data_IF_937249244100
#
_entry.id   IF_937249244100
#
_cell.length_a   1.000
_cell.length_b   1.000
_cell.length_c   1.000
_cell.angle_alpha   90.00
_cell.angle_beta   90.00
_cell.angle_gamma   90.00
#
_symmetry.space_group_name_H-M   'P 1'
#
loop_
_entity.id
_entity.type
_entity.pdbx_description
1 polymer ?
#
# COMPACT_ATOMS: atom_id res chain seq x y z
N UNK A 1 -75.69 20.74 -39.01
CA UNK A 1 -75.95 20.07 -39.79
C UNK A 1 -74.66 18.70 -39.11
N UNK A 2 -75.08 17.34 -39.20
CA UNK A 2 -75.93 16.67 -38.40
C UNK A 2 -75.59 14.83 -38.79
N UNK A 3 -75.25 14.11 -37.51
CA UNK A 3 -75.61 12.79 -37.79
C UNK A 3 -74.29 12.28 -39.18
N UNK A 4 -73.74 11.04 -38.08
CA UNK A 4 -74.02 9.93 -37.46
C UNK A 4 -72.79 8.72 -37.08
N UNK A 5 -72.74 8.28 -35.80
CA UNK A 5 -73.41 7.05 -35.69
C UNK A 5 -73.07 5.56 -36.25
N UNK A 6 -72.48 4.76 -35.67
CA UNK A 6 -72.36 3.62 -34.65
C UNK A 6 -71.59 2.39 -34.75
N UNK A 7 -70.52 2.05 -33.43
CA UNK A 7 -70.56 0.95 -33.22
C UNK A 7 -70.45 -0.39 -33.35
N UNK A 8 -69.20 -1.47 -33.04
CA UNK A 8 -69.29 -2.56 -32.66
C UNK A 8 -68.30 -2.78 -31.71
N UNK A 9 -67.69 -2.76 -30.56
CA UNK A 9 -68.53 -4.14 -29.50
C UNK A 9 -67.44 -5.61 -29.93
N UNK A 10 -66.61 -5.60 -28.54
CA UNK A 10 -65.84 -6.44 -27.57
C UNK A 10 -65.54 -7.40 -28.61
N UNK A 11 -64.08 -8.26 -28.23
CA UNK A 11 -64.52 -9.32 -27.46
C UNK A 11 -62.40 -9.49 -27.15
N UNK A 12 -61.79 -10.82 -26.04
CA UNK A 12 -60.40 -10.23 -25.63
C UNK A 12 -59.47 -11.48 -26.01
N UNK A 13 -58.53 -11.40 -26.50
CA UNK A 13 -57.56 -12.96 -26.57
C UNK A 13 -56.36 -12.86 -25.42
N UNK A 14 -56.60 -13.66 -24.26
CA UNK A 14 -55.28 -14.34 -23.68
C UNK A 14 -54.09 -15.22 -24.45
N UNK A 15 -52.97 -14.96 -23.85
CA UNK A 15 -52.03 -15.77 -24.46
C UNK A 15 -50.80 -15.14 -23.91
N UNK A 16 -49.63 -15.72 -23.73
CA UNK A 16 -49.13 -16.38 -22.15
C UNK A 16 -48.06 -16.61 -22.11
N UNK A 17 -48.25 -16.64 -21.00
CA UNK A 17 -46.84 -17.07 -19.93
C UNK A 17 -46.53 -18.63 -20.41
N UNK A 18 -45.13 -19.03 -20.61
CA UNK A 18 -44.96 -20.39 -20.33
C UNK A 18 -43.18 -20.46 -20.06
N UNK A 19 -43.51 -20.63 -19.12
CA UNK A 19 -41.64 -21.43 -18.22
C UNK A 19 -41.51 -22.88 -18.97
N UNK A 20 -40.10 -23.03 -18.81
CA UNK A 20 -40.34 -24.33 -19.64
C UNK A 20 -38.86 -24.62 -18.56
N UNK A 21 -38.99 -25.65 -17.57
CA UNK A 21 -37.98 -26.65 -16.99
C UNK A 21 -37.16 -27.52 -18.01
N UNK A 22 -35.96 -27.48 -17.80
CA UNK A 22 -35.55 -29.11 -18.06
C UNK A 22 -33.91 -29.49 -17.43
N UNK A 23 -34.05 -29.99 -16.40
CA UNK A 23 -33.72 -31.40 -16.10
C UNK A 23 -32.02 -31.40 -16.20
N UNK A 24 -31.24 -31.68 -15.33
CA UNK A 24 -29.96 -32.80 -15.32
C UNK A 24 -29.44 -33.98 -15.93
N UNK A 25 -28.46 -34.41 -16.49
CA UNK A 25 -28.11 -35.10 -16.03
C UNK A 25 -26.45 -35.70 -15.59
N UNK A 26 -26.48 -37.24 -14.80
CA UNK A 26 -25.62 -37.36 -13.91
C UNK A 26 -24.34 -37.69 -14.38
N UNK A 27 -23.49 -37.95 -13.70
CA UNK A 27 -21.94 -38.62 -13.80
C UNK A 27 -21.17 -39.47 -14.36
N UNK A 28 -20.11 -40.01 -14.93
CA UNK A 28 -19.66 -40.56 -15.68
C UNK A 28 -17.88 -41.00 -14.79
N UNK A 29 -17.65 -41.78 -14.24
CA UNK A 29 -16.66 -42.65 -14.78
C UNK A 29 -15.19 -41.99 -15.09
N UNK A 30 -14.20 -42.54 -13.79
CA UNK A 30 -12.80 -42.31 -13.64
C UNK A 30 -12.19 -43.03 -14.28
N UNK A 31 -10.58 -42.91 -14.98
CA UNK A 31 -9.61 -43.71 -15.39
C UNK A 31 -8.82 -43.13 -16.37
N UNK A 32 -7.21 -43.63 -15.97
CA UNK A 32 -6.55 -42.90 -15.33
C UNK A 32 -5.37 -42.22 -15.41
N UNK A 33 -4.46 -41.89 -14.37
CA UNK A 33 -3.24 -40.86 -14.59
C UNK A 33 -2.14 -41.48 -14.35
N UNK A 34 -1.08 -41.64 -15.52
CA UNK A 34 0.56 -42.15 -15.62
C UNK A 34 1.13 -41.34 -14.38
N UNK A 35 2.16 -41.93 -13.86
CA UNK A 35 2.80 -41.70 -12.83
C UNK A 35 4.50 -41.10 -13.63
N UNK A 36 4.79 -39.60 -13.38
CA UNK A 36 6.29 -39.28 -13.24
C UNK A 36 6.73 -38.43 -12.71
N UNK A 37 7.74 -38.59 -12.01
CA UNK A 37 8.71 -37.40 -11.60
C UNK A 37 8.58 -36.66 -10.21
N UNK A 38 8.73 -37.16 -8.97
CA UNK A 38 8.69 -36.41 -7.71
C UNK A 38 9.87 -34.96 -8.47
N UNK A 39 9.83 -34.24 -7.45
CA UNK A 39 10.92 -32.72 -6.97
C UNK A 39 10.38 -32.35 -5.65
N UNK A 40 11.19 -32.30 -4.91
CA UNK A 40 11.29 -31.29 -3.68
C UNK A 40 10.73 -30.08 -3.58
N UNK A 41 10.04 -29.79 -2.13
CA UNK A 41 9.83 -28.93 -1.85
C UNK A 41 10.69 -27.89 -1.18
N UNK A 42 11.01 -26.81 -1.72
CA UNK A 42 12.11 -25.91 -0.62
C UNK A 42 11.61 -25.23 0.20
N UNK A 43 12.04 -25.40 1.58
CA UNK A 43 11.27 -25.56 2.54
C UNK A 43 11.12 -23.38 3.05
N UNK A 44 9.76 -23.20 2.74
CA UNK A 44 9.72 -22.14 3.76
C UNK A 44 10.23 -21.67 5.02
N UNK A 45 10.68 -20.96 5.40
CA UNK A 45 11.38 -20.13 6.63
C UNK A 45 9.87 -19.73 7.44
N UNK A 46 9.98 -20.47 8.67
CA UNK A 46 9.26 -20.20 9.23
C UNK A 46 8.82 -18.83 10.35
N UNK A 47 7.93 -18.43 10.76
CA UNK A 47 7.68 -17.17 11.80
C UNK A 47 7.98 -18.16 13.30
N UNK A 48 8.95 -16.95 13.62
CA UNK A 48 9.04 -17.70 15.82
C UNK A 48 7.94 -17.21 15.92
N UNK A 49 7.52 -17.62 16.95
CA UNK A 49 6.74 -17.68 17.95
C UNK A 49 7.78 -17.29 19.12
N UNK A 50 7.61 -16.82 20.41
CA UNK A 50 8.16 -16.36 21.43
C UNK A 50 7.82 -17.80 22.65
N UNK A 51 8.61 -18.65 23.25
CA UNK A 51 8.11 -19.89 24.02
C UNK A 51 8.52 -18.85 25.31
N UNK A 52 7.27 -19.52 26.48
CA UNK A 52 7.38 -19.57 27.75
C UNK A 52 8.41 -19.78 28.80
N UNK A 53 9.19 -18.93 29.49
CA UNK A 53 9.76 -19.76 30.69
C UNK A 53 9.47 -19.19 31.57
N UNK A 54 9.01 -19.56 32.90
CA UNK A 54 8.61 -19.53 34.16
C UNK A 54 9.71 -19.05 35.32
N UNK A 55 10.04 -18.05 35.63
CA UNK A 55 11.16 -18.13 36.90
C UNK A 55 10.72 -17.16 37.93
N UNK A 56 9.80 -17.54 39.14
CA UNK A 56 9.82 -17.02 40.00
C UNK A 56 10.89 -16.50 40.73
N UNK A 57 11.32 -15.37 41.14
CA UNK A 57 11.68 -14.66 42.60
C UNK A 57 11.06 -13.50 43.07
N UNK A 58 10.67 -13.72 44.19
CA UNK A 58 9.92 -12.54 44.94
C UNK A 58 10.70 -11.23 45.54
N UNK A 59 10.04 -10.01 45.61
CA UNK A 59 10.60 -8.90 45.90
C UNK A 59 9.80 -7.70 46.53
N UNK A 60 8.88 -7.62 47.54
CA UNK A 60 8.00 -6.90 47.94
C UNK A 60 8.91 -5.27 48.16
N UNK A 61 8.83 -4.22 47.44
CA UNK A 61 8.59 -3.27 48.10
C UNK A 61 7.40 -1.86 47.38
N UNK A 62 6.64 -1.17 48.45
CA UNK A 62 5.25 -0.39 48.12
C UNK A 62 6.18 1.11 48.19
N UNK A 63 5.73 1.81 46.95
CA UNK A 63 5.67 2.84 47.22
C UNK A 63 4.84 3.61 46.47
N UNK A 64 3.43 4.54 47.60
CA UNK A 64 2.51 5.77 46.74
C UNK A 64 3.26 6.27 45.66
N UNK A 65 1.59 6.77 44.80
CA UNK A 65 1.77 7.74 43.24
C UNK A 65 2.41 9.11 44.03
N UNK A 66 3.06 9.90 43.44
CA UNK A 66 3.98 11.16 43.51
C UNK A 66 3.25 11.89 42.01
N UNK A 67 2.42 12.41 41.98
CA UNK A 67 1.71 13.37 40.94
C UNK A 67 2.98 13.84 40.27
N UNK A 68 3.43 14.14 39.10
CA UNK A 68 4.36 14.78 38.80
C UNK A 68 3.86 15.42 36.99
N UNK A 69 4.17 16.94 36.80
CA UNK A 69 3.37 17.87 36.17
C UNK A 69 3.95 17.61 34.23
N UNK A 70 2.78 17.61 34.00
CA UNK A 70 3.37 17.79 32.49
C UNK A 70 4.15 18.27 31.78
N UNK A 71 5.48 17.85 31.70
CA UNK A 71 6.70 18.54 31.03
C UNK A 71 6.28 18.25 29.24
N UNK A 72 6.02 19.59 28.66
CA UNK A 72 5.67 19.47 27.15
C UNK A 72 7.06 20.49 27.09
N UNK A 73 7.55 20.06 25.74
CA UNK A 73 8.60 20.78 25.07
C UNK A 73 10.11 20.50 25.61
N UNK A 74 10.72 19.62 24.11
CA UNK A 74 12.36 19.44 23.81
C UNK A 74 12.81 18.40 22.97
N UNK A 75 11.87 17.73 22.49
CA UNK A 75 12.60 16.60 21.74
C UNK A 75 11.62 16.23 20.54
N UNK A 76 12.32 16.41 19.19
CA UNK A 76 11.31 16.36 17.97
C UNK A 76 11.40 16.84 17.34
N UNK A 77 12.48 17.59 17.15
CA UNK A 77 12.51 18.58 15.38
C UNK A 77 13.09 18.11 14.40
N UNK A 78 13.72 16.79 14.60
CA UNK A 78 14.75 16.41 14.05
C UNK A 78 14.29 14.34 13.55
N UNK A 79 13.34 14.24 13.96
CA UNK A 79 12.20 12.58 14.31
C UNK A 79 10.67 12.53 13.97
N UNK A 80 10.78 12.73 12.62
CA UNK A 80 10.41 11.48 12.01
C UNK A 80 9.82 10.94 10.62
N UNK A 81 10.95 10.98 9.61
CA UNK A 81 10.47 10.85 8.13
C UNK A 81 9.71 9.34 7.73
N UNK A 82 9.66 8.76 8.89
CA UNK A 82 9.07 7.21 8.88
C UNK A 82 7.89 7.01 9.88
N UNK A 83 6.43 7.15 9.40
CA UNK A 83 5.43 7.01 10.26
C UNK A 83 5.28 5.24 10.64
N UNK A 84 5.29 4.97 12.16
CA UNK A 84 4.46 3.87 12.16
C UNK A 84 3.52 3.42 11.75
N UNK A 85 3.48 2.20 11.26
CA UNK A 85 1.79 1.26 10.92
C UNK A 85 0.49 1.21 11.63
N UNK A 86 -0.63 1.51 11.30
CA UNK A 86 -1.68 1.54 11.99
C UNK A 86 -1.59 -0.35 11.80
N UNK A 87 -2.90 -0.65 12.73
CA UNK A 87 -3.56 -2.30 13.09
C UNK A 87 -3.70 -2.57 11.36
N UNK A 88 -3.48 -3.67 10.90
CA UNK A 88 -3.99 -4.71 9.79
C UNK A 88 -5.25 -4.11 8.99
N UNK A 89 -6.84 -3.88 9.67
CA UNK A 89 -7.65 -2.89 8.75
C UNK A 89 -7.33 -2.08 8.75
N UNK A 90 -6.87 -1.10 9.43
CA UNK A 90 -7.27 0.22 9.69
C UNK A 90 -5.88 0.80 8.99
N UNK A 91 -4.94 0.60 8.52
CA UNK A 91 -4.11 0.54 7.64
C UNK A 91 -4.36 0.35 6.69
N UNK A 92 -5.10 -1.12 5.98
CA UNK A 92 -5.36 -1.55 4.75
C UNK A 92 -6.67 -0.29 4.05
N UNK A 93 -7.32 0.01 5.37
CA UNK A 93 -8.56 0.88 4.79
C UNK A 93 -8.21 2.19 4.34
N UNK A 94 -6.91 2.52 5.10
CA UNK A 94 -6.57 3.86 4.83
C UNK A 94 -5.51 4.32 3.49
N UNK A 95 -5.12 3.14 3.29
CA UNK A 95 -4.23 3.18 2.48
C UNK A 95 -4.93 2.89 1.17
N UNK A 96 -6.21 2.25 0.87
CA UNK A 96 -6.87 2.47 0.34
C UNK A 96 -7.67 3.61 -0.34
N UNK A 97 -7.94 4.12 0.35
CA UNK A 97 -8.11 5.83 0.63
C UNK A 97 -7.15 6.94 -0.46
N UNK A 98 -5.74 6.66 0.65
CA UNK A 98 -4.71 7.60 -0.05
C UNK A 98 -4.51 6.82 -1.97
N UNK A 99 -4.38 5.88 -2.05
CA UNK A 99 -4.61 5.50 -3.43
C UNK A 99 -5.40 5.62 -4.11
N UNK A 100 -6.54 5.89 -3.85
CA UNK A 100 -7.82 6.40 -4.76
C UNK A 100 -7.67 7.80 -5.14
N UNK A 101 -6.72 8.74 -3.82
CA UNK A 101 -6.84 9.98 -3.91
C UNK A 101 -5.27 10.37 -4.65
N UNK A 102 -4.79 9.33 -5.21
CA UNK A 102 -3.54 9.71 -6.05
C UNK A 102 -3.93 10.19 -7.21
N UNK A 103 -4.89 9.86 -7.70
CA UNK A 103 -5.70 10.07 -9.00
C UNK A 103 -7.09 10.94 -8.57
N UNK A 104 -7.96 10.57 -7.91
CA UNK A 104 -9.57 11.36 -7.68
C UNK A 104 -9.46 12.58 -6.75
N UNK A 105 -9.82 13.57 -8.04
CA UNK A 105 -9.94 14.51 -6.52
C UNK A 105 -11.13 14.73 -5.58
N UNK A 106 -11.82 13.90 -5.79
CA UNK A 106 -13.23 13.72 -4.52
C UNK A 106 -12.47 12.54 -3.40
N UNK A 107 -11.96 11.85 -3.49
CA UNK A 107 -11.17 10.91 -3.03
C UNK A 107 -10.07 11.91 -1.89
N UNK A 108 -9.25 13.20 -2.75
CA UNK A 108 -8.37 14.00 -2.26
C UNK A 108 -8.74 14.26 -1.15
N UNK A 109 -10.15 15.43 -1.48
CA UNK A 109 -11.49 15.85 -0.49
C UNK A 109 -11.33 15.33 0.83
N UNK A 110 -11.95 14.01 0.41
CA UNK A 110 -12.24 13.00 1.67
C UNK A 110 -11.39 12.82 2.19
N UNK A 111 -10.12 12.54 1.75
CA UNK A 111 -8.47 12.03 2.51
C UNK A 111 -8.11 13.32 3.37
N UNK A 112 -8.44 14.91 2.90
CA UNK A 112 -8.73 15.98 3.37
C UNK A 112 -9.09 16.51 4.71
N UNK A 113 -10.35 15.56 4.49
CA UNK A 113 -11.51 15.97 6.15
C UNK A 113 -10.91 15.09 6.70
N UNK A 114 -10.29 13.92 6.56
CA UNK A 114 -10.32 12.48 7.47
C UNK A 114 -9.24 12.93 7.95
N UNK A 115 -7.91 13.71 7.83
CA UNK A 115 -6.83 14.66 8.49
C UNK A 115 -7.56 15.18 9.48
N UNK A 116 -8.50 16.37 9.07
CA UNK A 116 -9.15 17.35 10.47
C UNK A 116 -10.14 16.47 10.50
N UNK A 117 -10.62 15.55 10.54
CA UNK A 117 -12.00 14.96 11.41
C UNK A 117 -12.18 13.52 11.79
N UNK A 118 -10.95 12.90 11.85
CA UNK A 118 -11.21 11.08 11.42
C UNK A 118 -11.92 10.55 12.44
N UNK A 119 -12.57 10.81 13.69
CA UNK A 119 -13.63 10.06 14.75
C UNK A 119 -14.86 9.58 13.71
N UNK A 120 -15.31 10.20 12.96
CA UNK A 120 -16.73 9.68 11.92
C UNK A 120 -16.26 8.17 11.23
N UNK A 121 -14.52 8.24 10.73
CA UNK A 121 -14.25 6.99 10.14
C UNK A 121 -13.65 6.17 10.80
N UNK A 122 -13.73 5.85 11.97
CA UNK A 122 -13.16 5.22 12.99
C UNK A 122 -14.06 4.40 13.89
N UNK A 123 -14.07 3.17 13.60
CA UNK A 123 -15.18 1.99 15.17
C UNK A 123 -14.90 2.39 16.20
N UNK A 124 -15.05 1.80 16.86
CA UNK A 124 -15.44 2.29 18.50
C UNK A 124 -13.82 2.03 19.46
N UNK A 125 -13.36 0.97 19.13
CA UNK A 125 -12.56 0.03 19.25
C UNK A 125 -11.38 0.61 17.98
N UNK A 126 -11.46 1.55 17.46
CA UNK A 126 -9.89 2.01 16.20
C UNK A 126 -9.27 3.27 16.78
N UNK A 127 -10.75 4.13 17.87
CA UNK A 127 -10.00 5.26 18.57
C UNK A 127 -9.00 5.66 18.98
N UNK A 128 -8.02 4.34 19.58
CA UNK A 128 -6.85 4.57 20.42
C UNK A 128 -5.32 4.99 19.14
N UNK A 129 -6.07 4.54 17.72
CA UNK A 129 -5.30 4.92 17.08
C UNK A 129 -5.41 6.64 16.30
N UNK A 130 -5.89 6.96 16.95
CA UNK A 130 -7.27 8.61 16.15
C UNK A 130 -5.70 8.81 15.78
N UNK A 131 -5.11 9.51 16.78
CA UNK A 131 -4.01 10.54 16.29
C UNK A 131 -2.71 9.61 15.05
N UNK A 132 -2.27 8.68 15.16
CA UNK A 132 -1.90 8.22 14.38
C UNK A 132 -2.37 8.21 12.80
N UNK A 133 -3.74 8.21 12.60
CA UNK A 133 -4.40 7.64 11.76
C UNK A 133 -4.65 9.17 10.91
N UNK A 134 -4.71 10.25 11.81
CA UNK A 134 -4.93 12.21 11.04
C UNK A 134 -3.05 12.29 10.99
N UNK A 135 -2.37 11.62 11.59
CA UNK A 135 -0.82 12.46 10.82
C UNK A 135 -0.91 11.50 9.70
N UNK A 136 -1.05 10.67 9.61
CA UNK A 136 -0.44 9.64 8.24
C UNK A 136 -1.84 10.39 7.23
N UNK A 137 -3.27 10.34 7.44
CA UNK A 137 -3.96 11.15 6.32
C UNK A 137 -3.35 12.46 5.94
N UNK A 138 -3.13 13.22 6.99
CA UNK A 138 -2.19 15.08 7.09
C UNK A 138 -1.38 14.65 5.87
N UNK A 139 -0.28 13.89 6.25
CA UNK A 139 0.97 13.83 5.19
C UNK A 139 0.33 13.37 3.89
N UNK A 140 -0.68 12.72 4.39
CA UNK A 140 -0.52 11.87 2.57
C UNK A 140 -1.83 12.94 1.91
N UNK A 141 -2.46 13.88 2.26
CA UNK A 141 -3.42 14.92 1.75
C UNK A 141 -2.12 16.54 1.63
N UNK A 142 -1.65 16.24 2.12
CA UNK A 142 -0.42 17.24 1.61
C UNK A 142 0.54 17.16 0.53
N UNK A 143 0.89 15.98 0.52
CA UNK A 143 2.04 15.37 -0.28
C UNK A 143 0.97 15.50 -1.53
N UNK A 144 0.02 14.90 -1.40
CA UNK A 144 -1.06 15.24 -2.84
C UNK A 144 -1.76 16.36 -3.02
N UNK A 145 -1.85 17.27 -2.06
CA UNK A 145 -2.18 18.61 -2.62
C UNK A 145 -1.24 19.30 -4.05
N UNK A 146 -0.06 19.07 -3.09
CA UNK A 146 1.25 19.66 -4.25
C UNK A 146 1.33 18.89 -5.48
N UNK A 147 1.01 17.78 -6.09
CA UNK A 147 0.92 17.28 -6.87
C UNK A 147 -0.03 17.24 -8.05
N UNK A 148 -0.09 17.67 -9.36
CA UNK A 148 -1.34 17.21 -10.05
C UNK A 148 -1.98 15.95 -10.11
N UNK A 149 -3.35 15.45 -10.02
CA UNK A 149 -3.53 14.65 -10.82
C UNK A 149 -2.96 14.17 -11.86
N UNK A 150 -3.15 12.99 -12.71
CA UNK A 150 -2.74 12.62 -13.89
C UNK A 150 -3.72 12.06 -14.21
N UNK A 151 -3.88 12.13 -15.78
CA UNK A 151 -4.88 11.37 -16.52
C UNK A 151 -4.10 10.02 -16.47
N UNK A 152 -2.62 10.35 -17.33
CA UNK A 152 -1.78 9.35 -17.40
C UNK A 152 -1.37 8.12 -16.62
N UNK A 153 -1.65 6.82 -17.03
CA UNK A 153 -1.66 5.57 -16.47
C UNK A 153 -0.36 4.92 -16.68
N UNK A 154 0.54 4.13 -15.83
CA UNK A 154 1.46 3.47 -15.95
C UNK A 154 2.65 3.63 -14.74
N UNK A 155 3.64 2.75 -15.60
CA UNK A 155 4.62 2.69 -14.88
C UNK A 155 5.30 4.05 -14.42
N UNK A 156 5.58 5.25 -15.32
CA UNK A 156 5.87 6.72 -15.08
C UNK A 156 5.52 7.11 -14.12
N UNK A 157 4.03 7.24 -14.09
CA UNK A 157 2.79 7.83 -13.56
C UNK A 157 3.22 7.23 -11.81
N UNK A 158 2.78 5.55 -11.70
CA UNK A 158 2.88 5.27 -10.55
C UNK A 158 4.12 5.67 -10.01
N UNK A 159 5.48 5.74 -10.40
CA UNK A 159 6.82 6.00 -9.81
C UNK A 159 7.04 7.35 -9.24
N UNK A 160 6.26 7.78 -10.20
CA UNK A 160 5.83 9.24 -9.78
C UNK A 160 5.02 9.96 -8.34
N UNK A 161 4.06 8.82 -8.52
CA UNK A 161 3.32 8.77 -7.27
C UNK A 161 3.96 8.02 -5.87
N UNK A 162 4.54 6.89 -6.37
CA UNK A 162 5.61 6.66 -5.34
C UNK A 162 6.38 7.61 -4.66
N UNK A 163 6.72 8.33 -5.70
CA UNK A 163 8.01 9.14 -5.36
C UNK A 163 7.60 9.95 -4.25
N UNK A 164 6.67 10.70 -4.56
CA UNK A 164 5.48 11.53 -3.79
C UNK A 164 5.38 11.01 -2.45
N UNK A 165 4.50 9.98 -2.41
CA UNK A 165 4.06 9.22 -0.86
C UNK A 165 5.75 8.64 -0.08
N UNK A 166 6.50 8.29 -0.97
CA UNK A 166 8.03 8.30 -0.87
C UNK A 166 8.57 9.29 0.33
N UNK A 167 8.72 10.55 -0.16
CA UNK A 167 8.99 11.82 0.55
C UNK A 167 8.29 11.83 1.86
N UNK A 168 6.60 11.67 1.79
CA UNK A 168 6.13 12.37 2.50
C UNK A 168 6.14 11.18 3.95
N UNK A 169 6.49 9.83 3.55
CA UNK A 169 6.91 8.91 4.59
C UNK A 169 6.61 7.99 4.93
N UNK A 170 5.57 8.03 3.65
CA UNK A 170 3.97 6.76 2.90
C UNK A 170 4.63 5.91 2.77
N UNK A 171 5.46 5.25 3.43
CA UNK A 171 6.67 3.59 2.73
C UNK A 171 5.46 2.52 2.54
N UNK A 172 4.59 2.17 3.74
CA UNK A 172 3.65 0.89 3.32
C UNK A 172 2.86 1.50 1.88
N UNK A 173 2.54 3.10 2.05
CA UNK A 173 1.34 3.07 0.64
C UNK A 173 2.39 2.90 -0.85
N UNK A 174 3.63 3.16 -0.55
CA UNK A 174 5.04 2.74 -1.51
C UNK A 174 4.70 1.34 -2.01
N UNK A 175 4.93 0.21 -1.10
CA UNK A 175 4.46 -0.86 -1.47
C UNK A 175 2.85 -0.92 -1.89
N UNK A 176 1.80 -0.73 -1.13
CA UNK A 176 0.66 -1.43 -1.78
C UNK A 176 0.27 -0.48 -3.58
N UNK A 177 1.26 0.56 -3.73
CA UNK A 177 0.75 1.47 -4.98
C UNK A 177 1.51 0.36 -6.07
N UNK A 178 3.03 -0.03 -5.84
CA UNK A 178 3.85 -0.80 -6.83
C UNK A 178 3.43 -2.13 -6.77
N UNK A 179 2.45 -2.52 -6.00
CA UNK A 179 2.36 -4.16 -5.79
C UNK A 179 1.62 -4.73 -7.24
N UNK A 180 1.09 -3.89 -7.45
CA UNK A 180 0.04 -4.91 -8.62
C UNK A 180 0.90 -4.52 -10.04
N UNK A 181 2.09 -3.58 -10.16
CA UNK A 181 2.83 -3.25 -10.79
C UNK A 181 3.48 -4.38 -11.07
N UNK A 182 4.48 -4.53 -9.77
CA UNK A 182 5.49 -5.54 -9.72
C UNK A 182 4.70 -6.72 -10.14
N UNK A 183 3.55 -7.70 -9.44
CA UNK A 183 3.06 -8.79 -9.65
C UNK A 183 2.81 -9.26 -11.60
N UNK A 184 2.44 -7.99 -11.98
CA UNK A 184 2.34 -7.85 -14.00
C UNK A 184 3.92 -7.89 -14.23
N UNK A 185 4.40 -7.40 -14.20
CA UNK A 185 5.87 -7.34 -14.56
C UNK A 185 6.57 -8.33 -14.63
N UNK A 186 8.07 -8.79 -15.59
CA UNK A 186 8.57 -9.72 -15.42
C UNK A 186 9.98 -9.05 -15.90
N UNK A 187 11.25 -10.27 -15.66
CA UNK A 187 12.14 -10.01 -15.81
C UNK A 187 13.16 -8.08 -15.13
N UNK A 188 14.19 -7.60 -15.68
CA UNK A 188 14.08 -6.56 -15.27
C UNK A 188 13.40 -5.64 -14.47
N UNK A 189 12.47 -5.26 -15.06
CA UNK A 189 11.69 -4.65 -14.82
C UNK A 189 10.61 -4.89 -13.38
N UNK A 190 10.62 -6.29 -13.04
CA UNK A 190 9.84 -6.94 -11.72
C UNK A 190 10.98 -7.17 -10.70
N UNK A 191 12.15 -6.93 -11.12
CA UNK A 191 13.56 -7.14 -10.23
C UNK A 191 13.85 -5.34 -9.39
N UNK A 192 13.45 -4.59 -10.27
CA UNK A 192 13.76 -3.15 -10.10
C UNK A 192 12.27 -2.82 -9.29
N UNK A 193 11.15 -3.08 -9.65
CA UNK A 193 10.09 -3.09 -8.52
C UNK A 193 10.10 -3.56 -7.21
N UNK A 194 10.31 -4.70 -7.32
CA UNK A 194 10.85 -5.24 -6.16
C UNK A 194 12.08 -5.38 -5.25
N UNK A 195 13.21 -4.22 -5.83
CA UNK A 195 13.70 -3.82 -5.33
C UNK A 195 12.95 -2.27 -4.71
N UNK A 196 12.51 -1.81 -5.35
CA UNK A 196 11.81 -0.19 -4.84
C UNK A 196 10.92 -0.76 -3.38
N UNK A 197 10.20 -1.65 -3.71
CA UNK A 197 9.40 -2.22 -2.77
C UNK A 197 10.16 -2.18 -1.59
N UNK A 198 11.06 -3.31 -1.68
CA UNK A 198 12.04 -3.59 -0.37
C UNK A 198 12.51 -2.48 -0.11
N UNK A 199 12.87 -2.00 -0.61
CA UNK A 199 13.56 -0.09 -0.19
C UNK A 199 12.25 0.35 0.88
N UNK A 200 11.44 0.54 0.03
CA UNK A 200 10.36 1.40 0.99
C UNK A 200 9.65 0.52 2.75
N UNK A 201 9.02 -0.81 2.29
CA UNK A 201 9.40 -1.59 3.22
C UNK A 201 10.07 -1.98 4.74
N UNK A 202 11.42 -1.90 3.98
CA UNK A 202 12.97 -1.92 4.53
C UNK A 202 12.52 -0.33 6.07
N UNK A 203 12.47 0.91 5.28
CA UNK A 203 12.25 1.75 6.12
C UNK A 203 10.90 1.90 6.76
N UNK A 204 9.43 1.20 6.70
CA UNK A 204 8.10 1.06 6.97
C UNK A 204 9.03 0.00 8.45
N UNK A 205 10.16 -0.66 8.36
CA UNK A 205 10.54 -2.03 9.13
C UNK A 205 10.95 -1.03 10.31
N UNK A 206 11.63 -0.08 10.32
CA UNK A 206 12.48 0.44 10.79
C UNK A 206 11.69 1.37 11.68
N UNK A 207 10.47 2.11 11.16
CA UNK A 207 9.65 2.69 12.14
C UNK A 207 8.64 1.90 13.61
N UNK A 208 8.67 1.21 12.60
CA UNK A 208 7.85 -0.22 13.51
C UNK A 208 9.13 -1.26 14.53
N UNK A 209 10.02 -0.19 14.73
CA UNK A 209 11.05 -0.82 15.78
C UNK A 209 11.61 -2.48 15.24
N UNK A 210 11.74 -2.33 13.93
CA UNK A 210 11.99 -3.94 13.47
C UNK A 210 13.53 -3.67 13.01
N UNK A 211 14.82 -3.42 13.77
CA UNK A 211 15.75 -2.96 13.11
C UNK A 211 16.43 -4.20 12.19
N UNK A 212 16.39 -5.41 12.54
CA UNK A 212 17.00 -6.79 11.98
C UNK A 212 16.03 -6.58 10.46
N UNK A 213 14.95 -6.43 10.37
CA UNK A 213 14.41 -6.81 9.06
C UNK A 213 14.22 -5.59 8.16
N UNK A 214 14.55 -3.86 8.80
CA UNK A 214 14.88 -2.76 8.20
C UNK A 214 16.58 -3.36 7.43
N UNK A 215 17.26 -3.86 7.75
CA UNK A 215 18.58 -4.33 7.55
C UNK A 215 18.33 -5.39 6.32
N UNK A 216 17.70 -6.38 6.73
CA UNK A 216 17.57 -7.41 5.46
C UNK A 216 17.17 -6.58 4.32
N UNK A 217 15.52 -6.28 4.45
CA UNK A 217 15.29 -5.25 3.22
C UNK A 217 15.89 -4.24 2.55
N UNK A 218 16.61 -3.23 3.19
CA UNK A 218 16.98 -2.28 2.55
C UNK A 218 18.20 -3.01 2.02
N UNK A 219 19.15 -3.78 2.64
CA UNK A 219 20.00 -4.36 1.53
C UNK A 219 20.14 -5.22 0.44
N UNK A 220 18.85 -6.13 0.40
CA UNK A 220 17.98 -6.83 -0.74
C UNK A 220 17.91 -5.73 -1.75
N UNK A 221 17.16 -4.93 -1.27
CA UNK A 221 16.43 -3.65 -2.12
C UNK A 221 17.82 -2.61 -3.01
N UNK A 222 18.74 -2.44 -2.11
CA UNK A 222 19.80 -2.09 -2.73
C UNK A 222 20.33 -2.50 -4.04
N UNK A 223 21.03 -3.99 -3.81
CA UNK A 223 21.39 -5.14 -4.07
C UNK A 223 20.36 -5.33 -5.69
N UNK A 224 19.24 -5.24 -5.60
CA UNK A 224 18.39 -5.47 -7.01
C UNK A 224 18.04 -3.92 -7.64
N UNK A 225 18.69 -2.58 -7.19
CA UNK A 225 18.29 -1.55 -7.63
C UNK A 225 19.95 -0.95 -8.48
N UNK A 226 21.32 -1.37 -8.10
CA UNK A 226 22.28 -1.00 -8.36
C UNK A 226 21.82 -1.27 -9.71
N UNK A 227 22.94 0.13 -10.53
CA UNK A 227 23.04 0.16 -11.97
C UNK A 227 21.55 -0.03 -12.55
N UNK A 228 21.01 0.04 -12.04
CA UNK A 228 19.25 -0.24 -12.81
C UNK A 228 18.44 1.46 -12.94
N UNK A 229 17.79 1.03 -14.39
CA UNK A 229 17.14 2.13 -14.63
C UNK A 229 15.60 1.81 -14.65
N UNK A 230 14.51 2.40 -13.81
CA UNK A 230 13.32 1.83 -13.87
C UNK A 230 12.31 3.29 -14.77
N UNK A 231 11.25 3.30 -14.89
CA UNK A 231 10.40 4.43 -15.27
C UNK A 231 11.38 5.69 -15.86
N UNK A 232 11.99 5.63 -16.54
CA UNK A 232 12.95 6.93 -16.77
C UNK A 232 13.99 7.69 -15.11
N UNK A 233 13.47 6.67 -14.78
CA UNK A 233 14.26 7.42 -13.10
C UNK A 233 15.78 6.31 -13.17
N UNK A 234 16.63 6.71 -12.95
CA UNK A 234 18.32 5.94 -11.89
C UNK A 234 18.46 5.81 -10.97
N UNK A 235 18.10 4.72 -10.53
CA UNK A 235 18.29 4.24 -9.15
C UNK A 235 19.73 3.96 -8.38
N UNK A 236 21.00 4.32 -9.09
CA UNK A 236 22.26 3.87 -8.97
C UNK A 236 22.66 4.71 -7.32
N UNK A 237 22.59 5.74 -7.33
CA UNK A 237 22.68 6.86 -6.62
C UNK A 237 21.84 5.87 -5.08
N UNK A 238 20.75 6.37 -5.21
CA UNK A 238 19.57 5.54 -4.55
C UNK A 238 19.79 4.12 -4.00
N UNK A 239 20.26 3.41 -4.70
CA UNK A 239 20.96 1.80 -4.36
C UNK A 239 22.17 2.22 -3.25
N UNK A 240 22.90 3.12 -3.39
CA UNK A 240 24.12 3.22 -2.79
C UNK A 240 24.09 3.67 -1.57
N UNK A 241 23.13 5.05 -2.03
CA UNK A 241 22.69 5.67 0.02
C UNK A 241 21.43 4.61 0.56
N UNK A 242 20.94 3.77 -0.14
CA UNK A 242 20.56 2.68 0.57
C UNK A 242 21.00 1.71 1.43
N UNK A 243 22.45 1.61 0.82
CA UNK A 243 23.48 0.07 1.58
C UNK A 243 23.77 1.00 2.40
N UNK A 244 24.51 2.08 2.18
CA UNK A 244 25.01 3.03 3.45
C UNK A 244 24.18 3.65 4.58
N UNK A 245 22.81 3.63 4.55
CA UNK A 245 22.28 4.40 5.71
C UNK A 245 22.17 2.94 6.49
N UNK A 246 22.13 2.21 6.26
CA UNK A 246 22.34 -0.08 6.75
C UNK A 246 23.24 0.30 8.49
N UNK A 247 24.20 0.83 7.54
CA UNK A 247 25.37 1.32 8.67
C UNK A 247 25.40 1.92 9.82
N UNK A 248 23.95 2.86 9.86
CA UNK A 248 24.01 3.84 10.74
C UNK A 248 22.60 3.82 11.02
N UNK A 249 21.98 2.81 11.14
CA UNK A 249 20.56 2.08 11.51
C UNK A 249 20.84 1.78 13.44
N UNK A 250 19.96 2.35 14.13
CA UNK A 250 18.73 2.94 13.76
C UNK A 250 18.16 4.18 13.10
N UNK A 251 20.06 4.92 13.42
CA UNK A 251 19.32 6.21 13.14
C UNK A 251 19.47 7.08 11.55
N UNK A 252 19.36 5.89 10.87
CA UNK A 252 19.09 6.44 9.25
C UNK A 252 18.39 6.88 8.71
N UNK A 253 18.23 7.54 7.53
CA UNK A 253 16.82 8.54 7.38
C UNK A 253 16.93 7.73 5.47
N UNK A 254 15.64 7.68 5.06
CA UNK A 254 15.58 7.32 4.06
C UNK A 254 16.54 8.62 2.61
N UNK A 255 17.10 7.41 2.33
CA UNK A 255 18.01 8.98 0.58
C UNK A 255 16.85 9.16 0.28
N UNK A 256 16.77 10.35 -0.83
CA UNK A 256 15.66 11.02 -1.30
C UNK A 256 15.43 10.16 -2.91
N UNK A 257 14.19 10.02 -3.26
CA UNK A 257 13.72 8.95 -4.71
C UNK A 257 14.05 9.37 -5.86
N UNK A 258 14.30 8.55 -6.73
CA UNK A 258 15.54 9.08 -7.50
C UNK A 258 14.51 10.11 -8.08
N UNK A 259 14.79 11.40 -8.98
CA UNK A 259 14.12 12.03 -9.44
C UNK A 259 14.10 11.38 -11.23
N UNK A 260 13.27 11.86 -12.48
CA UNK A 260 12.93 11.46 -13.64
C UNK A 260 14.28 12.01 -14.25
N UNK A 261 15.18 11.62 -14.80
CA UNK A 261 16.16 11.99 -15.59
C UNK A 261 15.54 12.61 -17.21
N UNK A 262 16.24 13.83 -17.28
CA UNK A 262 15.64 14.57 -18.44
C UNK A 262 17.04 13.91 -19.34
N UNK A 263 16.35 13.04 -20.01
CA UNK A 263 17.93 12.75 -21.15
C UNK A 263 17.51 13.89 -22.37
N UNK A 264 18.51 14.31 -22.53
CA UNK A 264 18.35 15.66 -23.64
C UNK A 264 18.19 14.67 -25.14
N UNK A 265 17.48 13.51 -25.01
CA UNK A 265 17.46 12.60 -26.52
C UNK A 265 16.53 13.38 -27.03
N UNK A 266 15.72 14.24 -26.99
CA UNK A 266 14.36 14.47 -27.58
C UNK A 266 14.68 15.98 -28.52
N UNK A 267 16.13 16.41 -28.84
CA UNK A 267 16.68 17.65 -29.19
C UNK A 267 17.20 16.85 -30.44
N UNK A 268 17.29 16.28 -31.00
CA UNK A 268 17.81 15.89 -32.69
C UNK A 268 17.44 15.26 -33.39
N UNK A 269 16.20 15.03 -33.66
CA UNK A 269 15.34 15.15 -34.74
C UNK A 269 14.58 16.42 -34.85
N UNK A 270 15.24 17.43 -35.68
CA UNK A 270 14.57 18.45 -36.36
C UNK A 270 16.27 19.61 -36.71
N UNK A 271 16.65 19.13 -37.33
CA UNK A 271 17.46 19.69 -38.70
C UNK A 271 17.87 19.19 -39.77
#
# INVERSE_FOLDING_TARGET
MGRALRHLRDRPDHRRAAQRQARAPRSAGRQPRRAAARRDPVPARGHAAPGSAAGRVAGSAARSPGTVAAVTSGLGAAVDRVIRTLPLQLRNRLAATILEAVDDVQARRALARLADAPDAWLAADEHEWRDLLAQRARRASEALAARRPSAKRGLGAALEAAATLYEAGLHFEVHELLEPLWMAASGETREALQGVIQAAVGWQHLANDNIAGARSLLMEGAARLYGRRLGGRDFDAFARATAEAVTRLPAAKPPPFPELTTDASDREESV
#
